data_IF_819888218575
#
_entry.id   IF_819888218575
#
_cell.length_a   1.000
_cell.length_b   1.000
_cell.length_c   1.000
_cell.angle_alpha   90.00
_cell.angle_beta   90.00
_cell.angle_gamma   90.00
#
_symmetry.space_group_name_H-M   'P 1'
#
loop_
_entity.id
_entity.type
_entity.pdbx_description
1 polymer ?
#
# COMPACT_ATOMS: atom_id res chain seq x y z
N UNK A 1 -14.64 -30.78 20.90
CA UNK A 1 -15.33 -30.41 20.89
C UNK A 1 -16.14 -30.76 20.67
N UNK A 2 -15.76 -30.31 20.61
CA UNK A 2 -16.28 -29.44 20.11
C UNK A 2 -16.77 -29.19 20.75
N UNK A 3 -16.75 -29.71 20.84
CA UNK A 3 -17.21 -28.90 20.94
C UNK A 3 -17.94 -28.33 20.92
N UNK A 4 -18.02 -28.95 21.00
CA UNK A 4 -18.92 -28.24 20.92
C UNK A 4 -19.03 -27.76 21.17
N UNK A 5 -18.75 -27.84 20.96
CA UNK A 5 -19.58 -27.20 20.36
C UNK A 5 -19.71 -26.66 20.25
N UNK A 6 -19.66 -26.82 20.42
CA UNK A 6 -19.08 -26.24 19.48
C UNK A 6 -19.39 -24.99 19.96
N UNK A 7 -19.21 -24.21 20.22
CA UNK A 7 -19.26 -22.86 20.54
C UNK A 7 -17.64 -22.23 19.82
N UNK A 8 -17.93 -22.31 18.76
CA UNK A 8 -16.81 -21.23 18.19
C UNK A 8 -16.76 -19.90 18.76
N UNK A 9 -15.82 -19.90 19.92
CA UNK A 9 -15.91 -18.34 20.07
C UNK A 9 -15.19 -17.55 19.29
N UNK A 10 -15.95 -16.96 18.28
CA UNK A 10 -14.47 -15.64 17.62
C UNK A 10 -14.52 -14.98 18.25
N UNK A 11 -12.60 -14.72 18.35
CA UNK A 11 -12.17 -13.73 19.29
C UNK A 11 -11.52 -13.04 17.96
N UNK A 12 -12.00 -11.67 18.04
CA UNK A 12 -11.89 -11.42 16.93
C UNK A 12 -10.52 -10.51 17.90
N UNK A 13 -9.18 -10.44 16.83
CA UNK A 13 -8.21 -9.98 16.89
C UNK A 13 -7.49 -8.96 16.11
N UNK A 14 -7.25 -7.56 16.87
CA UNK A 14 -7.13 -6.50 15.71
C UNK A 14 -5.56 -6.05 16.04
N UNK A 15 -4.86 -5.40 15.28
CA UNK A 15 -3.28 -5.15 14.95
C UNK A 15 -3.28 -3.92 14.62
N UNK A 16 -2.54 -2.82 15.55
CA UNK A 16 -2.21 -1.75 15.18
C UNK A 16 -1.71 -1.22 14.49
N UNK A 17 -1.57 -0.65 13.40
CA UNK A 17 -0.22 -0.21 12.49
C UNK A 17 -0.09 1.39 12.63
N UNK A 18 0.93 1.74 12.97
CA UNK A 18 1.47 3.16 12.87
C UNK A 18 2.64 3.43 11.97
N UNK A 19 1.52 4.54 10.80
CA UNK A 19 2.32 4.69 10.01
C UNK A 19 3.80 5.44 10.49
N UNK A 20 4.60 5.10 9.51
CA UNK A 20 6.05 5.57 8.99
C UNK A 20 6.22 6.37 8.54
N UNK A 21 4.93 7.08 7.45
CA UNK A 21 5.39 8.58 6.52
C UNK A 21 4.21 8.47 5.81
N UNK A 22 4.45 9.93 4.80
CA UNK A 22 3.01 9.87 4.21
C UNK A 22 3.76 10.05 2.92
N UNK A 23 2.34 9.77 1.91
CA UNK A 23 3.03 9.95 0.57
C UNK A 23 2.43 11.72 0.46
N UNK A 24 3.51 12.01 -0.78
CA UNK A 24 3.19 13.59 -1.12
C UNK A 24 3.00 13.30 -2.76
N UNK A 25 2.14 13.95 -3.14
CA UNK A 25 1.90 13.60 -4.95
C UNK A 25 0.92 14.40 -4.88
N UNK A 26 0.82 14.74 -6.46
CA UNK A 26 -0.03 15.59 -7.67
C UNK A 26 -1.86 14.45 -6.92
N UNK A 27 -1.16 13.48 -7.26
CA UNK A 27 -2.78 12.51 -7.17
C UNK A 27 -3.64 13.26 -6.19
N UNK A 28 -5.17 13.00 -6.34
CA UNK A 28 -5.91 13.51 -5.18
C UNK A 28 -6.74 12.62 -4.85
N UNK A 29 -7.48 11.94 -5.96
CA UNK A 29 -8.56 11.00 -5.76
C UNK A 29 -8.70 10.24 -6.62
N UNK A 30 -9.03 8.78 -6.28
CA UNK A 30 -8.63 7.37 -6.49
C UNK A 30 -9.14 7.49 -7.88
N UNK A 31 -10.09 8.03 -8.12
CA UNK A 31 -10.56 7.44 -9.76
C UNK A 31 -9.58 8.14 -10.76
N UNK A 32 -8.34 9.06 -10.28
CA UNK A 32 -7.35 9.62 -11.35
C UNK A 32 -6.06 9.40 -11.04
N UNK A 33 -6.06 8.00 -10.32
CA UNK A 33 -4.75 7.32 -10.12
C UNK A 33 -4.63 6.35 -10.93
N UNK A 34 -3.67 6.51 -11.90
CA UNK A 34 -3.61 4.87 -12.80
C UNK A 34 -3.46 4.25 -12.36
N UNK A 35 -2.93 3.08 -12.90
CA UNK A 35 -2.63 2.08 -12.08
C UNK A 35 -0.79 1.96 -12.27
N UNK A 36 -0.26 1.12 -11.25
CA UNK A 36 1.45 1.08 -11.40
C UNK A 36 2.03 0.85 -12.33
N UNK A 37 1.40 0.22 -13.53
CA UNK A 37 1.66 -0.10 -14.97
C UNK A 37 2.09 1.06 -15.82
N UNK A 38 0.55 1.54 -15.77
CA UNK A 38 0.45 2.93 -17.02
C UNK A 38 0.71 3.61 -16.41
N UNK A 39 2.40 4.11 -15.68
CA UNK A 39 2.62 5.08 -15.83
C UNK A 39 2.40 6.18 -14.50
N UNK A 40 2.11 5.59 -13.06
CA UNK A 40 2.11 6.62 -11.81
C UNK A 40 3.09 7.34 -12.28
N UNK A 41 2.70 8.55 -11.61
CA UNK A 41 3.38 9.66 -11.67
C UNK A 41 4.56 9.87 -10.07
N UNK A 42 5.45 10.74 -10.39
CA UNK A 42 6.81 10.51 -9.12
C UNK A 42 5.83 11.15 -8.06
N UNK A 43 6.13 10.95 -6.88
CA UNK A 43 5.70 11.10 -5.63
C UNK A 43 6.96 11.48 -4.37
N UNK A 44 6.92 12.18 -3.52
CA UNK A 44 7.54 11.84 -2.34
C UNK A 44 7.34 10.89 -1.22
N UNK A 45 7.66 10.61 -0.46
CA UNK A 45 7.31 10.08 0.55
C UNK A 45 8.35 10.75 1.86
N UNK A 46 7.39 11.03 2.61
CA UNK A 46 8.10 11.96 4.43
C UNK A 46 8.07 11.18 4.99
N UNK A 47 8.91 10.70 5.90
CA UNK A 47 9.11 9.80 7.13
C UNK A 47 9.21 10.87 8.02
N UNK A 48 8.46 10.09 9.03
CA UNK A 48 8.41 10.60 10.57
C UNK A 48 9.40 10.79 11.21
N UNK A 49 9.79 11.75 11.61
CA UNK A 49 10.86 11.93 12.70
C UNK A 49 11.14 10.87 13.26
N UNK A 50 10.53 9.95 13.83
CA UNK A 50 10.74 9.00 15.08
C UNK A 50 11.22 7.73 14.53
N UNK A 51 10.83 7.52 13.21
CA UNK A 51 11.20 6.64 12.29
C UNK A 51 12.24 6.84 11.78
N UNK A 52 12.96 7.80 11.87
CA UNK A 52 14.17 8.46 10.89
C UNK A 52 15.46 7.23 10.41
N UNK A 53 15.43 7.08 11.72
CA UNK A 53 16.72 6.02 11.34
C UNK A 53 16.62 4.78 10.81
N UNK A 54 15.33 4.44 10.88
CA UNK A 54 14.88 3.01 9.61
C UNK A 54 15.25 3.81 8.49
N UNK A 55 15.34 4.96 7.87
CA UNK A 55 15.28 5.35 6.63
C UNK A 55 16.94 5.78 6.17
N UNK A 56 17.80 5.72 7.26
CA UNK A 56 19.40 6.31 7.32
C UNK A 56 20.00 5.84 5.86
N UNK A 57 19.61 4.10 5.38
CA UNK A 57 20.21 4.08 4.14
C UNK A 57 19.58 3.84 2.89
N UNK A 58 18.44 4.44 3.12
CA UNK A 58 17.31 5.14 1.63
C UNK A 58 18.77 5.83 0.81
N UNK A 59 18.43 5.38 -0.17
CA UNK A 59 19.54 6.14 -1.11
C UNK A 59 18.91 6.02 -2.80
N UNK A 60 18.92 7.48 -3.58
CA UNK A 60 18.89 7.47 -4.82
C UNK A 60 19.23 6.16 -5.79
N UNK A 61 18.21 5.53 -6.61
CA UNK A 61 18.69 4.17 -7.20
C UNK A 61 18.22 2.79 -6.73
N UNK A 62 18.01 3.17 -5.31
CA UNK A 62 17.15 2.33 -4.42
C UNK A 62 16.16 1.54 -5.26
N UNK A 63 15.53 0.20 -5.38
CA UNK A 63 14.64 -0.10 -5.90
C UNK A 63 14.07 -0.79 -4.17
N UNK A 64 12.70 -0.63 -4.35
CA UNK A 64 11.91 -0.96 -2.97
C UNK A 64 10.64 -0.97 -2.83
N UNK A 65 10.14 -1.55 -2.24
CA UNK A 65 7.96 -1.92 -2.04
C UNK A 65 7.79 -1.11 -1.01
N UNK A 66 6.82 -0.19 -1.49
CA UNK A 66 6.40 0.56 -0.53
C UNK A 66 5.12 0.02 -0.07
N UNK A 67 4.84 -0.31 0.84
CA UNK A 67 3.20 -0.93 1.76
C UNK A 67 2.51 0.00 2.07
N UNK A 68 1.60 0.81 1.74
CA UNK A 68 1.11 1.83 2.11
C UNK A 68 -1.03 1.16 2.79
N UNK A 69 -1.37 2.15 3.52
CA UNK A 69 -2.56 2.06 3.75
C UNK A 69 -3.59 2.63 2.68
N UNK A 70 -4.40 2.10 2.42
CA UNK A 70 -5.23 3.07 1.22
C UNK A 70 -6.27 3.22 1.71
N UNK A 71 -6.31 4.48 2.87
CA UNK A 71 -6.99 5.07 3.53
C UNK A 71 -8.58 5.93 3.44
N UNK A 72 -8.66 5.87 2.10
CA UNK A 72 -10.34 6.31 1.19
C UNK A 72 -10.95 4.75 0.89
N UNK A 73 -10.03 3.66 1.14
CA UNK A 73 -10.75 2.56 0.75
C UNK A 73 -12.03 2.36 0.97
N UNK A 74 -12.84 1.14 0.02
CA UNK A 74 -13.79 0.38 1.51
C UNK A 74 -13.08 -0.82 2.18
N UNK A 75 -13.43 -1.33 2.94
CA UNK A 75 -13.14 -2.13 3.72
C UNK A 75 -14.28 -3.47 3.62
N UNK A 76 -14.91 -3.25 3.29
CA UNK A 76 -16.49 -4.11 3.00
C UNK A 76 -16.53 -4.99 1.83
N UNK A 77 -15.46 -4.66 1.08
CA UNK A 77 -15.54 -5.87 -0.40
C UNK A 77 -14.69 -7.31 -0.04
N UNK A 78 -15.87 -8.39 -0.60
CA UNK A 78 -14.77 -9.60 -0.61
C UNK A 78 -14.50 -10.06 -2.53
N UNK A 79 -15.49 -9.59 -3.23
CA UNK A 79 -15.22 -9.65 -4.55
C UNK A 79 -15.56 -8.13 -5.31
N UNK A 80 -14.81 -8.73 -6.13
CA UNK A 80 -15.13 -7.24 -7.33
C UNK A 80 -15.12 -7.51 -8.55
N UNK A 81 -15.35 -6.32 -9.77
CA UNK A 81 -14.87 -7.46 -11.44
C UNK A 81 -13.47 -6.51 -11.24
N UNK A 82 -12.54 -7.44 -11.82
CA UNK A 82 -10.88 -6.81 -11.42
C UNK A 82 -10.89 -5.21 -12.95
N UNK A 83 -10.33 -4.47 -12.09
CA UNK A 83 -10.09 -3.09 -12.46
C UNK A 83 -11.38 -2.65 -13.21
N UNK A 84 -12.57 -2.80 -12.68
CA UNK A 84 -14.20 -2.11 -13.07
C UNK A 84 -14.64 -2.58 -14.27
N UNK A 85 -13.77 -3.52 -14.87
CA UNK A 85 -13.79 -4.42 -15.91
C UNK A 85 -15.42 -5.29 -15.85
N UNK A 86 -16.59 -4.94 -16.63
CA UNK A 86 -17.22 -5.61 -16.06
C UNK A 86 -17.67 -6.68 -16.60
N UNK A 87 -16.75 -6.63 -18.23
CA UNK A 87 -16.48 -8.25 -18.78
C UNK A 87 -16.00 -8.85 -17.93
N UNK A 88 -15.38 -8.97 -17.09
CA UNK A 88 -14.38 -9.72 -16.40
C UNK A 88 -15.52 -10.52 -15.68
N UNK A 89 -15.23 -11.79 -15.15
CA UNK A 89 -16.24 -12.64 -14.26
C UNK A 89 -15.60 -11.99 -12.61
N UNK A 90 -16.97 -11.85 -11.85
CA UNK A 90 -16.59 -11.27 -10.22
C UNK A 90 -15.75 -12.31 -9.76
N UNK A 91 -14.40 -11.67 -9.00
CA UNK A 91 -13.62 -12.38 -8.58
C UNK A 91 -13.23 -11.85 -7.13
N UNK A 92 -13.16 -12.87 -6.14
CA UNK A 92 -12.58 -12.76 -5.06
C UNK A 92 -11.42 -11.41 -5.05
N UNK A 93 -11.31 -10.41 -3.77
CA UNK A 93 -10.83 -9.42 -3.46
C UNK A 93 -8.74 -10.41 -3.69
N UNK A 94 -9.11 -11.50 -2.94
CA UNK A 94 -7.98 -11.81 -2.61
C UNK A 94 -7.09 -12.18 -4.14
N UNK A 95 -7.65 -12.46 -5.18
CA UNK A 95 -7.24 -12.96 -6.13
C UNK A 95 -7.06 -11.49 -7.41
N UNK A 96 -7.30 -10.12 -6.73
CA UNK A 96 -7.11 -9.36 -7.66
C UNK A 96 -5.93 -8.23 -6.46
N UNK A 97 -5.92 -6.93 -7.45
CA UNK A 97 -5.07 -6.08 -6.33
C UNK A 97 -5.96 -4.71 -6.44
N UNK A 98 -7.16 -4.99 -6.04
CA UNK A 98 -8.53 -4.25 -6.05
C UNK A 98 -7.77 -3.46 -4.78
N UNK A 99 -8.55 -2.27 -4.46
CA UNK A 99 -8.23 -1.23 -3.35
C UNK A 99 -8.82 -1.98 -2.28
N UNK A 100 -10.24 -2.09 -2.84
CA UNK A 100 -11.08 -2.12 -1.81
C UNK A 100 -11.05 -3.93 -1.20
N UNK A 101 -10.87 -3.68 -0.03
CA UNK A 101 -10.80 -5.40 0.43
C UNK A 101 -10.50 -4.92 1.80
N UNK A 102 -10.68 -6.11 2.85
CA UNK A 102 -10.87 -5.84 4.14
C UNK A 102 -9.47 -5.34 4.96
N UNK A 103 -8.27 -5.21 4.13
CA UNK A 103 -7.42 -4.56 4.59
C UNK A 103 -6.80 -4.18 3.80
N UNK A 104 -6.57 -3.02 3.48
CA UNK A 104 -6.83 -2.27 1.91
C UNK A 104 -5.00 -1.30 1.99
N UNK A 105 -4.09 -2.75 2.47
CA UNK A 105 -2.89 -2.14 1.79
C UNK A 105 -2.63 -2.46 0.44
N UNK A 106 -1.77 -1.24 0.23
CA UNK A 106 -1.25 -1.45 -1.18
C UNK A 106 0.36 -1.60 -1.19
N UNK A 107 0.52 -2.29 -2.43
CA UNK A 107 2.04 -2.99 -2.32
C UNK A 107 2.38 -2.21 -3.87
N UNK A 108 3.70 -1.09 -3.58
CA UNK A 108 4.41 -0.41 -4.85
C UNK A 108 5.50 -0.83 -4.93
N UNK A 109 5.93 -1.19 -5.95
CA UNK A 109 7.38 -1.37 -6.37
C UNK A 109 8.08 -0.02 -6.76
N UNK A 110 9.11 0.83 -6.58
CA UNK A 110 9.69 1.85 -7.14
C UNK A 110 11.13 2.11 -7.00
N UNK A 111 11.81 3.01 -7.75
CA UNK A 111 12.83 3.25 -7.66
C UNK A 111 13.12 4.83 -6.87
N UNK A 112 13.50 4.81 -6.05
CA UNK A 112 14.27 6.16 -5.18
C UNK A 112 15.10 6.83 -6.34
N UNK A 113 14.14 8.18 -6.69
CA UNK A 113 15.26 8.98 -7.52
C UNK A 113 16.02 10.41 -6.91
N UNK A 114 15.39 10.52 -5.62
CA UNK A 114 16.22 11.82 -4.71
C UNK A 114 16.01 11.23 -3.55
N UNK A 115 16.93 11.97 -3.25
CA UNK A 115 16.34 12.39 -1.56
C UNK A 115 16.74 13.33 -0.85
N UNK A 116 15.73 14.36 -0.08
CA UNK A 116 15.86 15.59 0.32
C UNK A 116 15.80 15.30 2.08
N UNK A 117 16.17 15.27 2.94
CA UNK A 117 16.22 14.65 4.44
C UNK A 117 15.29 13.74 4.58
N UNK A 118 14.24 14.35 5.65
CA UNK A 118 13.48 13.28 5.65
C UNK A 118 12.39 12.50 4.14
N UNK A 119 12.77 12.75 3.36
CA UNK A 119 11.88 12.81 1.89
C UNK A 119 12.57 12.01 1.02
N UNK A 120 12.01 10.91 0.02
CA UNK A 120 12.63 10.43 -0.75
C UNK A 120 12.04 10.61 -1.84
N UNK A 121 12.11 10.86 -2.98
CA UNK A 121 11.34 11.01 -4.41
C UNK A 121 11.55 9.71 -5.10
N UNK A 122 10.15 9.11 -5.57
CA UNK A 122 10.33 7.88 -5.77
C UNK A 122 9.28 8.14 -7.62
N UNK A 123 9.90 7.48 -8.43
CA UNK A 123 9.95 7.48 -9.87
C UNK A 123 8.10 7.27 -10.50
N UNK A 124 7.65 5.84 -9.36
CA UNK A 124 6.46 6.30 -10.04
C UNK A 124 5.31 5.04 -8.30
N UNK A 125 4.42 6.02 -8.32
CA UNK A 125 3.81 5.52 -7.13
C UNK A 125 2.34 6.18 -7.40
N UNK A 126 1.85 4.61 -7.44
CA UNK A 126 0.21 4.82 -7.30
C UNK A 126 -0.55 4.72 -5.69
N UNK A 127 -0.16 6.20 -5.74
CA UNK A 127 -1.35 6.65 -4.25
C UNK A 127 -1.24 8.08 -4.34
N UNK A 128 -2.67 8.05 -3.72
CA UNK A 128 -2.76 9.98 -3.53
C UNK A 128 -2.43 10.60 -2.58
N UNK A 129 -2.22 11.50 -2.81
CA UNK A 129 -1.40 12.32 -1.48
C UNK A 129 -2.31 12.23 -0.37
N UNK A 130 -1.41 11.91 0.78
CA UNK A 130 -1.96 12.09 2.20
C UNK A 130 -2.01 10.30 2.40
N UNK A 131 -1.50 9.17 1.47
CA UNK A 131 -1.63 8.42 1.70
C UNK A 131 -0.55 7.82 2.64
N UNK A 132 -1.21 6.44 3.96
CA UNK A 132 -0.24 6.27 5.02
C UNK A 132 0.16 5.26 4.37
N UNK A 133 1.98 5.21 4.70
CA UNK A 133 3.04 4.28 4.53
C UNK A 133 3.06 3.69 5.60
N UNK A 134 2.94 2.12 5.78
CA UNK A 134 3.04 1.50 6.50
C UNK A 134 4.51 0.74 6.78
N UNK A 135 5.08 0.50 6.04
CA UNK A 135 6.29 -0.20 5.41
C UNK A 135 7.27 -0.12 3.96
N UNK A 136 8.58 0.00 4.15
CA UNK A 136 9.24 0.00 3.01
C UNK A 136 10.12 -0.87 2.96
N UNK A 137 10.07 -1.82 2.10
CA UNK A 137 11.75 -2.87 2.21
C UNK A 137 12.33 -2.77 1.01
N UNK A 138 13.42 -3.11 0.71
CA UNK A 138 14.26 -3.57 -0.73
C UNK A 138 13.88 -4.24 -1.29
N UNK A 139 13.63 -4.08 -2.35
CA UNK A 139 13.00 -5.11 -3.54
C UNK A 139 14.07 -6.35 -3.72
N UNK A 140 15.06 -6.25 -3.49
CA UNK A 140 16.29 -7.11 -3.66
C UNK A 140 16.33 -7.67 -2.43
N UNK A 141 15.49 -7.70 -1.50
CA UNK A 141 15.98 -8.83 -0.59
C UNK A 141 14.39 -9.67 -0.27
N UNK A 142 13.38 -9.23 -1.12
CA UNK A 142 12.28 -9.93 -1.19
C UNK A 142 12.70 -11.40 -1.91
N UNK A 143 11.74 -11.92 -1.14
CA UNK A 143 11.48 -13.40 -2.03
C UNK A 143 11.03 -13.49 -3.55
N UNK A 144 11.38 -14.61 -4.21
CA UNK A 144 11.29 -14.63 -5.62
C UNK A 144 9.91 -14.92 -5.87
#
# INVERSE_FOLDING_TARGET
MPAAGGQTVVVQTSYGLVPIGWVQSALRVLNDAPNQRDGAPRAWIRFDEQVAEGATDLRPGDEIVVLTWLHLSRRDELSTHPQGDMSQPLTGVFSTCSPNRPNPIGLHRARIVARAGLRIEVDALEAIDGTPVVDVKPASHLPA
#
